data_IF_142053308670
#
_entry.id   IF_142053308670
#
_cell.length_a   1.000
_cell.length_b   1.000
_cell.length_c   1.000
_cell.angle_alpha   90.00
_cell.angle_beta   90.00
_cell.angle_gamma   90.00
#
_symmetry.space_group_name_H-M   'P 1'
#
loop_
_entity.id
_entity.type
_entity.pdbx_description
1 polymer ?
#
# COMPACT_ATOMS: atom_id res chain seq x y z
N UNK A 1 12.12 -6.15 15.64
CA UNK A 1 12.53 -7.95 15.43
C UNK A 1 12.64 -7.55 13.76
N UNK A 2 13.06 -8.14 13.17
CA UNK A 2 13.18 -8.53 11.55
C UNK A 2 12.09 -9.33 11.75
N UNK A 3 11.15 -9.27 10.35
CA UNK A 3 9.89 -9.74 10.22
C UNK A 3 10.40 -11.58 10.55
N UNK A 4 10.05 -12.24 10.94
CA UNK A 4 9.75 -13.88 10.24
C UNK A 4 9.06 -14.46 9.37
N UNK A 5 9.90 -15.50 8.32
CA UNK A 5 9.46 -15.63 7.38
C UNK A 5 7.90 -16.43 7.55
N UNK A 6 7.40 -15.17 6.31
CA UNK A 6 5.91 -15.92 5.79
C UNK A 6 4.84 -14.27 6.50
N UNK A 7 5.07 -13.58 7.26
CA UNK A 7 4.16 -12.56 7.78
C UNK A 7 4.66 -11.22 6.52
N UNK A 8 3.05 -11.51 6.29
CA UNK A 8 3.03 -9.65 5.28
C UNK A 8 2.41 -8.93 6.44
N UNK A 9 3.26 -8.35 7.33
CA UNK A 9 3.51 -7.13 8.25
C UNK A 9 3.84 -5.45 7.58
N UNK A 10 3.16 -4.46 8.53
CA UNK A 10 3.71 -3.14 7.78
C UNK A 10 5.06 -2.91 7.28
N UNK A 11 6.16 -3.28 7.93
CA UNK A 11 7.32 -3.59 7.36
C UNK A 11 7.58 -4.12 6.03
N UNK A 12 7.16 -5.48 5.84
CA UNK A 12 6.95 -6.04 4.72
C UNK A 12 6.39 -5.63 3.86
N UNK A 13 5.11 -4.81 3.92
CA UNK A 13 4.26 -4.13 2.43
C UNK A 13 5.10 -2.85 2.46
N UNK A 14 5.80 -1.58 3.23
CA UNK A 14 7.31 -0.80 3.13
C UNK A 14 7.52 -0.92 2.22
N UNK A 15 8.68 -2.18 2.62
CA UNK A 15 9.81 -2.88 1.70
C UNK A 15 9.19 -3.36 0.08
N UNK A 16 8.59 -3.91 0.38
CA UNK A 16 8.15 -4.41 -0.93
C UNK A 16 7.04 -2.93 -2.24
N UNK A 17 7.02 -2.22 -1.24
CA UNK A 17 6.37 -0.99 -2.07
C UNK A 17 7.26 0.08 -2.89
N UNK A 18 8.31 0.16 -1.69
CA UNK A 18 9.69 0.54 -2.31
C UNK A 18 10.25 0.34 -3.58
N UNK A 19 10.62 -1.24 -3.32
CA UNK A 19 11.19 -2.14 -3.78
C UNK A 19 10.47 -2.23 -5.72
N UNK A 20 8.96 -2.35 -5.63
CA UNK A 20 8.32 -1.87 -6.56
C UNK A 20 8.17 -0.62 -6.94
N UNK A 21 8.16 0.07 -6.19
CA UNK A 21 8.40 1.49 -6.55
C UNK A 21 9.70 2.35 -7.70
N UNK A 22 10.64 1.06 -6.90
CA UNK A 22 12.50 1.55 -7.98
C UNK A 22 12.29 1.36 -9.32
N UNK A 23 11.14 0.12 -9.61
CA UNK A 23 11.21 0.14 -11.14
C UNK A 23 9.67 0.38 -11.51
N UNK A 24 8.80 1.09 -11.45
CA UNK A 24 7.58 1.35 -11.82
C UNK A 24 8.10 2.58 -12.10
N UNK A 25 7.84 2.99 -13.04
CA UNK A 25 7.73 4.08 -13.91
C UNK A 25 7.65 5.16 -13.59
N UNK A 26 5.51 5.14 -13.52
CA UNK A 26 4.64 6.08 -13.06
C UNK A 26 4.63 6.03 -11.67
N UNK A 27 3.48 4.67 -11.58
CA UNK A 27 2.77 4.83 -10.22
C UNK A 27 2.96 3.32 -10.12
N UNK A 28 2.52 3.24 -8.67
CA UNK A 28 2.62 1.55 -8.39
C UNK A 28 0.40 1.44 -8.09
N UNK A 29 -0.35 0.67 -8.32
CA UNK A 29 -1.64 0.54 -7.15
C UNK A 29 -1.54 -0.88 -6.67
N UNK A 30 -2.16 -0.77 -5.55
CA UNK A 30 -2.68 -2.26 -4.59
C UNK A 30 -3.83 -1.89 -4.42
N UNK A 31 -4.32 -3.08 -4.88
CA UNK A 31 -5.72 -3.34 -4.69
C UNK A 31 -6.09 -5.08 -4.33
N UNK A 32 -6.68 -5.23 -3.16
CA UNK A 32 -7.56 -4.41 -2.39
C UNK A 32 -6.38 -3.88 -1.04
N UNK A 33 -7.48 -3.01 -0.36
CA UNK A 33 -6.56 -2.10 0.84
C UNK A 33 -7.38 -3.34 2.30
N UNK A 34 -8.31 -4.41 2.17
CA UNK A 34 -8.31 -5.02 3.05
C UNK A 34 -7.85 -6.40 3.62
N UNK A 35 -7.87 -7.16 4.95
CA UNK A 35 -7.16 -8.01 5.35
C UNK A 35 -7.59 -9.28 4.37
N UNK A 36 -6.53 -10.29 4.13
CA UNK A 36 -7.47 -11.49 3.26
C UNK A 36 -8.36 -11.91 3.45
N UNK A 37 -9.16 -12.39 3.18
CA UNK A 37 -10.78 -13.09 3.23
C UNK A 37 -11.65 -12.28 4.27
N UNK A 38 -10.94 -11.07 4.45
CA UNK A 38 -12.64 -9.91 5.20
C UNK A 38 -12.70 -8.89 4.75
N UNK A 39 -13.21 -8.06 5.17
CA UNK A 39 -13.85 -6.82 5.22
C UNK A 39 -13.12 -5.57 5.54
N UNK A 40 -12.86 -6.07 6.74
CA UNK A 40 -11.83 -5.13 7.47
C UNK A 40 -10.37 -4.31 6.48
N UNK A 41 -10.47 -3.25 6.98
CA UNK A 41 -9.06 -2.11 6.47
C UNK A 41 -8.33 -2.63 6.88
N UNK A 42 -7.21 -2.93 6.59
CA UNK A 42 -5.93 -2.73 6.99
C UNK A 42 -5.17 -1.90 8.09
N UNK A 43 -5.05 -2.35 9.35
CA UNK A 43 -5.22 -1.26 10.31
C UNK A 43 -4.04 -0.36 10.68
N UNK A 44 -3.04 -0.68 9.29
CA UNK A 44 -1.88 0.06 9.50
C UNK A 44 -1.69 1.26 8.39
N UNK A 45 -2.77 1.30 7.78
CA UNK A 45 -2.44 2.14 6.27
C UNK A 45 -2.38 3.38 6.83
N UNK A 46 -2.76 3.85 7.72
CA UNK A 46 -2.22 5.44 8.20
C UNK A 46 -0.97 5.74 8.34
N UNK A 47 -0.53 4.70 9.67
CA UNK A 47 1.02 4.78 9.48
C UNK A 47 2.09 3.88 8.04
N UNK A 48 1.60 3.64 7.06
CA UNK A 48 2.17 3.12 6.08
C UNK A 48 2.48 3.98 5.04
N UNK A 49 1.13 4.71 5.21
CA UNK A 49 1.20 6.51 4.41
C UNK A 49 1.93 7.04 4.70
N UNK A 50 2.20 7.72 6.29
CA UNK A 50 3.20 8.40 6.53
C UNK A 50 4.75 8.35 6.36
N UNK A 51 5.25 6.40 6.35
CA UNK A 51 6.36 5.74 6.33
C UNK A 51 6.55 5.56 5.15
N UNK A 52 5.65 5.59 3.82
CA UNK A 52 6.16 6.61 2.59
C UNK A 52 6.26 7.29 2.49
N UNK A 53 5.60 8.57 2.76
CA UNK A 53 6.24 9.81 2.47
C UNK A 53 7.44 10.19 3.00
N UNK A 54 7.91 9.89 4.12
CA UNK A 54 9.47 9.88 4.71
C UNK A 54 9.98 9.46 3.75
N UNK A 55 9.49 8.26 2.75
CA UNK A 55 10.55 7.89 1.27
C UNK A 55 10.28 8.49 0.28
N UNK A 56 9.65 9.52 0.25
CA UNK A 56 9.47 10.08 -1.04
C UNK A 56 8.64 9.31 -1.75
N UNK A 57 7.75 8.90 -1.28
CA UNK A 57 6.37 7.98 -2.26
C UNK A 57 5.34 8.85 -1.40
N UNK A 58 4.72 9.20 -2.63
CA UNK A 58 2.99 9.56 -2.50
C UNK A 58 1.69 8.50 -2.32
N UNK A 59 1.28 8.28 -1.46
CA UNK A 59 0.17 7.57 -1.28
C UNK A 59 -1.07 8.08 -1.28
N UNK A 60 -2.02 7.45 -1.91
CA UNK A 60 -3.33 8.06 -2.12
C UNK A 60 -4.32 6.76 -2.33
N UNK A 61 -4.98 7.18 -0.95
CA UNK A 61 -6.50 5.85 -1.16
C UNK A 61 -7.51 6.55 -1.70
N UNK A 62 -8.02 5.62 -2.95
CA UNK A 62 -9.02 6.41 -3.71
C UNK A 62 -10.01 5.07 -3.79
N UNK A 63 -11.40 5.74 -3.97
CA UNK A 63 -12.80 4.56 -3.88
C UNK A 63 -12.52 4.15 -5.58
N UNK A 64 -12.85 2.42 -5.67
CA UNK A 64 -12.96 2.15 -7.01
C UNK A 64 -14.24 1.23 -7.37
N UNK A 65 -14.67 1.09 -8.32
CA UNK A 65 -15.87 0.48 -8.67
C UNK A 65 -15.77 -0.96 -8.90
N UNK A 66 -14.65 -1.53 -8.88
CA UNK A 66 -14.14 -3.08 -9.00
C UNK A 66 -14.57 -3.14 -7.99
N UNK A 67 -15.68 -4.53 -7.23
CA UNK A 67 -15.77 -4.97 -6.30
C UNK A 67 -15.92 -6.18 -6.09
N UNK A 68 -14.25 -6.79 -5.97
CA UNK A 68 -14.71 -8.61 -5.97
C UNK A 68 -14.70 -9.33 -4.92
N UNK A 69 -14.36 -8.57 -3.52
CA UNK A 69 -14.48 -8.43 -2.36
C UNK A 69 -15.29 -7.80 -1.37
N UNK A 70 -16.52 -8.52 -0.55
CA UNK A 70 -17.43 -7.85 0.16
C UNK A 70 -16.73 -6.72 1.07
N UNK A 71 -17.01 -4.87 0.85
CA UNK A 71 -16.11 -4.23 1.45
C UNK A 71 -14.74 -3.48 0.84
N UNK A 72 -14.50 -4.42 -0.25
CA UNK A 72 -12.86 -4.46 -0.36
C UNK A 72 -13.15 -3.39 -1.71
N UNK A 73 -13.21 -1.84 -1.60
CA UNK A 73 -13.48 -1.48 -3.13
C UNK A 73 -12.56 0.36 -2.42
N UNK A 74 -11.45 -0.03 -2.08
CA UNK A 74 -10.66 0.88 -2.07
C UNK A 74 -9.34 0.33 -2.47
N UNK A 75 -8.36 1.30 -3.24
CA UNK A 75 -7.04 0.93 -3.75
C UNK A 75 -6.04 2.30 -3.50
N UNK A 76 -4.99 1.52 -2.90
CA UNK A 76 -3.94 2.63 -2.77
C UNK A 76 -2.90 2.90 -4.54
N UNK A 77 -2.90 4.09 -4.03
CA UNK A 77 -1.73 4.65 -5.65
C UNK A 77 -0.61 5.48 -5.22
N UNK A 78 0.60 4.97 -5.39
CA UNK A 78 1.74 5.05 -5.00
C UNK A 78 2.21 5.78 -6.23
N UNK A 79 3.02 7.19 -5.91
CA UNK A 79 3.92 7.91 -6.91
C UNK A 79 5.06 8.67 -6.14
N UNK A 80 6.02 8.58 -6.89
CA UNK A 80 7.06 9.65 -6.41
C UNK A 80 6.65 10.89 -6.26
N UNK A 81 7.01 11.17 -4.87
CA UNK A 81 7.44 13.11 -5.02
C UNK A 81 8.28 13.41 -5.96
N UNK A 82 7.99 14.30 -6.52
CA UNK A 82 8.56 14.66 -7.68
C UNK A 82 9.17 16.11 -6.74
N UNK A 83 10.88 15.61 -6.83
CA UNK A 83 11.57 17.12 -6.39
C UNK A 83 11.13 18.08 -7.34
N UNK A 84 10.93 19.56 -6.79
CA UNK A 84 11.12 20.34 -8.21
C UNK A 84 12.47 20.82 -8.93
#
# INVERSE_FOLDING_TARGET
MPGLPGRLDRTFHLDAIRELMRVAQDELRIFPLVESGTSVLWPYLDELLDDLREHGIDGEVVEVDYRFQKGAHHMLVCRRIGFP
#
